data_IF_252126406755
#
_entry.id   IF_252126406755
#
_cell.length_a   1.000
_cell.length_b   1.000
_cell.length_c   1.000
_cell.angle_alpha   90.00
_cell.angle_beta   90.00
_cell.angle_gamma   90.00
#
_symmetry.space_group_name_H-M   'P 1'
#
loop_
_entity.id
_entity.type
_entity.pdbx_description
1 polymer ?
#
# COMPACT_ATOMS: atom_id res chain seq x y z
N UNK A 1 48.15 -14.46 10.13
CA UNK A 1 47.65 -14.07 8.60
C UNK A 1 45.58 -14.35 9.10
N UNK A 2 45.33 -14.51 10.13
CA UNK A 2 44.13 -14.81 10.28
C UNK A 2 42.89 -13.38 10.91
N UNK A 3 43.13 -12.30 10.73
CA UNK A 3 42.13 -11.35 10.89
C UNK A 3 41.78 -10.85 9.84
N UNK A 4 42.18 -10.91 8.75
CA UNK A 4 42.27 -10.40 7.41
C UNK A 4 40.88 -11.67 6.98
N UNK A 5 40.90 -12.49 7.11
CA UNK A 5 39.75 -13.71 6.40
C UNK A 5 38.37 -13.68 7.19
N UNK A 6 38.32 -12.66 8.80
CA UNK A 6 37.52 -12.33 9.61
C UNK A 6 36.25 -11.53 8.81
N UNK A 7 37.37 -10.45 8.68
CA UNK A 7 37.05 -9.32 8.40
C UNK A 7 35.79 -9.24 7.06
N UNK A 8 36.49 -10.26 6.39
CA UNK A 8 35.69 -10.63 5.05
C UNK A 8 34.73 -10.85 4.89
N UNK A 9 34.21 -12.22 6.27
CA UNK A 9 33.48 -13.37 5.85
C UNK A 9 31.99 -12.37 6.89
N UNK A 10 32.43 -11.78 7.96
CA UNK A 10 31.95 -10.50 8.61
C UNK A 10 30.84 -9.99 7.46
N UNK A 11 31.99 -9.38 6.24
CA UNK A 11 31.34 -8.52 5.25
C UNK A 11 30.44 -8.92 4.45
N UNK A 12 31.08 -10.63 4.26
CA UNK A 12 30.00 -10.87 3.08
C UNK A 12 28.57 -11.18 3.62
N UNK A 13 28.56 -12.02 5.05
CA UNK A 13 27.28 -12.03 5.98
C UNK A 13 26.39 -11.07 5.81
N UNK A 14 27.14 -9.84 6.75
CA UNK A 14 26.33 -8.43 6.63
C UNK A 14 25.62 -8.15 5.24
N UNK A 15 26.66 -8.26 4.06
CA UNK A 15 25.78 -8.36 2.70
C UNK A 15 24.80 -8.98 2.24
N UNK A 16 24.90 -10.15 2.70
CA UNK A 16 23.72 -11.24 2.43
C UNK A 16 22.58 -10.79 3.19
N UNK A 17 22.66 -10.56 4.45
CA UNK A 17 21.50 -10.22 4.94
C UNK A 17 20.64 -8.86 4.85
N UNK A 18 21.40 -7.97 4.31
CA UNK A 18 21.25 -6.40 4.30
C UNK A 18 20.68 -6.50 2.71
N UNK A 19 21.21 -7.95 2.11
CA UNK A 19 20.30 -8.09 0.26
C UNK A 19 18.86 -8.33 0.80
N UNK A 20 18.82 -9.30 1.78
CA UNK A 20 17.90 -10.49 1.66
C UNK A 20 16.53 -9.74 2.60
N UNK A 21 16.83 -8.19 3.49
CA UNK A 21 16.25 -7.55 4.05
C UNK A 21 15.62 -6.77 3.42
N UNK A 22 16.43 -6.07 2.15
CA UNK A 22 15.79 -5.51 1.26
C UNK A 22 14.90 -6.54 0.49
N UNK A 23 15.31 -7.37 -0.57
CA UNK A 23 14.42 -8.10 -1.13
C UNK A 23 12.73 -8.51 -0.49
N UNK A 24 13.07 -8.91 1.22
CA UNK A 24 11.74 -8.84 1.75
C UNK A 24 11.05 -7.82 2.02
N UNK A 25 11.73 -6.41 1.72
CA UNK A 25 10.85 -5.24 2.05
C UNK A 25 10.22 -4.95 0.79
N UNK A 26 11.11 -5.13 -0.74
CA UNK A 26 10.24 -4.80 -1.96
C UNK A 26 9.65 -6.07 -1.98
N UNK A 27 9.30 -7.29 -1.75
CA UNK A 27 8.44 -8.32 -2.05
C UNK A 27 6.96 -8.14 -1.45
N UNK A 28 6.98 -7.54 -0.43
CA UNK A 28 6.26 -7.09 1.02
C UNK A 28 4.85 -6.06 0.32
N UNK A 29 6.06 -5.12 -0.15
CA UNK A 29 5.31 -3.58 -1.06
C UNK A 29 4.63 -4.43 -2.21
N UNK A 30 5.13 -4.96 -3.02
CA UNK A 30 4.45 -5.88 -4.16
C UNK A 30 3.29 -6.37 -4.06
N UNK A 31 3.62 -7.46 -2.81
CA UNK A 31 1.72 -7.85 -2.12
C UNK A 31 0.96 -7.88 -1.72
N UNK A 32 1.14 -5.96 -1.00
CA UNK A 32 0.16 -5.19 -0.83
C UNK A 32 -0.20 -4.62 -2.25
N UNK A 33 0.32 -4.00 -2.97
CA UNK A 33 -0.11 -3.16 -4.26
C UNK A 33 -0.78 -4.35 -4.75
N UNK A 34 -0.33 -5.36 -5.05
CA UNK A 34 -1.60 -6.75 -5.90
C UNK A 34 -2.62 -6.73 -5.02
N UNK A 35 -2.52 -6.76 -3.59
CA UNK A 35 -3.91 -6.96 -2.94
C UNK A 35 -4.81 -5.99 -3.45
N UNK A 36 -4.40 -4.46 -3.12
CA UNK A 36 -4.94 -3.54 -3.41
C UNK A 36 -5.78 -3.49 -5.00
N UNK A 37 -4.79 -3.73 -5.82
CA UNK A 37 -5.56 -3.83 -7.17
C UNK A 37 -6.20 -4.85 -7.56
N UNK A 38 -6.68 -6.00 -6.53
CA UNK A 38 -7.51 -7.10 -6.54
C UNK A 38 -8.73 -6.58 -6.31
N UNK A 39 -8.68 -5.95 -4.47
CA UNK A 39 -9.73 -5.15 -4.28
C UNK A 39 -10.44 -3.78 -4.88
N UNK A 40 -9.68 -3.16 -5.82
CA UNK A 40 -10.39 -1.94 -6.92
C UNK A 40 -10.66 -2.45 -7.84
N UNK A 41 -10.38 -3.79 -8.99
CA UNK A 41 -11.21 -4.54 -9.59
C UNK A 41 -12.37 -4.64 -9.29
N UNK A 42 -12.20 -5.59 -8.39
CA UNK A 42 -13.75 -5.85 -7.79
C UNK A 42 -14.83 -4.93 -7.36
N UNK A 43 -14.54 -3.50 -6.62
CA UNK A 43 -14.88 -2.35 -6.92
C UNK A 43 -15.70 -1.92 -7.95
N UNK A 44 -14.71 -1.47 -9.08
CA UNK A 44 -15.01 -1.12 -10.47
C UNK A 44 -15.84 -2.13 -11.09
N UNK A 45 -15.54 -3.19 -11.50
CA UNK A 45 -16.71 -4.00 -12.45
C UNK A 45 -18.07 -3.62 -11.28
N UNK A 46 -18.08 -3.91 -9.71
CA UNK A 46 -19.60 -4.31 -9.38
C UNK A 46 -20.36 -2.84 -9.25
N UNK A 47 -19.47 -1.57 -9.00
CA UNK A 47 -19.83 -0.36 -9.62
C UNK A 47 -20.08 0.16 -10.84
N UNK A 48 -19.60 -0.02 -11.79
CA UNK A 48 -19.87 -0.48 -13.62
C UNK A 48 -20.94 -1.35 -14.19
N UNK A 49 -21.07 -2.33 -12.88
CA UNK A 49 -22.75 -2.92 -13.67
C UNK A 49 -23.51 -2.85 -13.07
N UNK A 50 -23.41 -1.75 -12.05
CA UNK A 50 -24.37 -1.28 -10.91
C UNK A 50 -25.20 -0.14 -12.11
N UNK A 51 -24.17 0.91 -12.63
CA UNK A 51 -24.54 2.06 -13.58
C UNK A 51 -24.95 1.52 -14.87
N UNK A 52 -24.64 0.20 -15.76
CA UNK A 52 -24.86 -0.20 -16.49
C UNK A 52 -26.86 -1.03 -16.34
N UNK A 53 -26.65 -1.40 -15.28
CA UNK A 53 -27.96 -1.77 -14.40
C UNK A 53 -29.03 -0.69 -14.55
N UNK A 54 -28.62 0.13 -14.21
CA UNK A 54 -29.52 1.77 -14.09
C UNK A 54 -29.48 2.55 -14.98
N UNK A 55 -28.54 2.51 -16.40
CA UNK A 55 -29.32 2.81 -17.24
C UNK A 55 -29.89 2.04 -18.23
N UNK A 56 -29.95 0.51 -18.07
CA UNK A 56 -30.33 -0.39 -18.77
C UNK A 56 -31.99 -0.32 -18.01
N UNK A 57 -32.05 -0.14 -16.93
CA UNK A 57 -33.51 -0.25 -16.08
C UNK A 57 -34.58 0.58 -16.97
N UNK A 58 -34.08 1.78 -17.80
CA UNK A 58 -35.03 2.32 -18.88
C UNK A 58 -35.47 1.52 -19.85
N UNK A 59 -34.93 0.54 -19.85
CA UNK A 59 -35.22 -0.50 -21.04
C UNK A 59 -36.07 -1.58 -20.16
N UNK A 60 -36.02 -1.78 -19.20
CA UNK A 60 -36.34 -3.21 -18.62
C UNK A 60 -37.63 -2.74 -17.07
N UNK A 61 -38.42 -2.39 -17.60
CA UNK A 61 -39.63 -2.18 -16.26
C UNK A 61 -39.65 -3.21 -15.48
N UNK A 62 -40.42 -2.92 -14.63
CA UNK A 62 -40.96 -3.13 -13.28
C UNK A 62 -39.67 -4.28 -12.14
N UNK A 63 -40.19 -3.81 -11.32
CA UNK A 63 -39.56 -4.78 -9.93
C UNK A 63 -38.83 -3.85 -8.65
N UNK A 64 -38.53 -2.50 -8.49
CA UNK A 64 -38.26 -1.82 -7.36
C UNK A 64 -38.54 -0.42 -7.80
N UNK A 65 -39.53 -0.56 -6.55
CA UNK A 65 -40.25 0.96 -5.96
C UNK A 65 -39.48 1.96 -6.05
N UNK A 66 -40.02 3.25 -6.69
CA UNK A 66 -39.29 4.21 -6.99
C UNK A 66 -38.71 5.07 -5.73
N UNK A 67 -39.21 4.42 -4.40
CA UNK A 67 -39.41 4.77 -2.69
C UNK A 67 -38.21 4.49 -2.39
N UNK A 68 -37.42 3.53 -2.78
CA UNK A 68 -36.48 2.48 -2.47
C UNK A 68 -35.03 2.93 -2.99
N UNK A 69 -35.32 4.16 -4.11
CA UNK A 69 -33.99 4.56 -4.56
C UNK A 69 -33.25 5.89 -3.59
N UNK A 70 -33.96 6.10 -2.59
CA UNK A 70 -33.73 7.32 -1.89
C UNK A 70 -33.31 6.25 -0.55
N UNK A 71 -33.76 4.73 -1.02
CA UNK A 71 -32.73 3.67 0.57
C UNK A 71 -31.10 4.17 0.40
N UNK A 72 -30.79 5.22 1.05
CA UNK A 72 -29.22 5.06 1.79
C UNK A 72 -28.35 3.95 1.78
N UNK A 73 -28.81 3.12 2.11
CA UNK A 73 -28.77 1.98 2.07
C UNK A 73 -27.71 1.21 1.03
N UNK A 74 -27.89 1.47 -0.10
CA UNK A 74 -27.25 0.81 -1.36
C UNK A 74 -25.94 1.81 -1.64
N UNK A 75 -26.01 3.05 -1.24
CA UNK A 75 -25.12 3.58 -1.82
C UNK A 75 -24.08 4.04 -0.73
N UNK A 76 -24.85 3.88 0.53
CA UNK A 76 -24.00 4.09 1.80
C UNK A 76 -23.31 2.56 1.49
N UNK A 77 -23.56 1.49 1.29
CA UNK A 77 -22.26 0.47 1.56
C UNK A 77 -21.53 0.98 0.30
N UNK A 78 -21.47 1.08 -1.26
CA UNK A 78 -20.57 1.87 -2.27
C UNK A 78 -19.87 2.88 -1.26
N UNK A 79 -20.22 3.74 -0.56
CA UNK A 79 -19.60 5.04 -0.04
C UNK A 79 -18.42 4.39 1.38
N UNK A 80 -18.95 3.29 2.13
CA UNK A 80 -18.46 2.71 3.20
C UNK A 80 -17.42 1.57 2.38
N UNK A 81 -17.40 0.63 1.60
CA UNK A 81 -16.68 0.47 0.81
C UNK A 81 -15.53 1.28 0.15
N UNK A 82 -16.02 2.43 -0.45
CA UNK A 82 -14.99 3.32 -0.89
C UNK A 82 -14.35 4.14 0.23
N UNK A 83 -14.68 4.24 1.17
CA UNK A 83 -13.84 4.87 2.38
C UNK A 83 -12.91 3.66 2.85
N UNK A 84 -13.34 2.41 2.80
CA UNK A 84 -12.28 1.10 3.26
C UNK A 84 -11.19 0.94 2.18
N UNK A 85 -11.84 1.16 0.85
CA UNK A 85 -10.78 1.61 -0.73
C UNK A 85 -9.56 2.36 -0.37
N UNK A 86 -10.35 3.25 -0.13
CA UNK A 86 -9.34 4.52 0.12
C UNK A 86 -8.27 4.65 1.58
N UNK A 87 -9.01 4.53 2.46
CA UNK A 87 -7.73 3.54 3.55
C UNK A 87 -6.77 2.41 3.20
N UNK A 88 -7.53 1.86 2.73
CA UNK A 88 -6.76 0.42 2.08
C UNK A 88 -5.35 1.19 0.76
N UNK A 89 -6.10 1.71 0.00
CA UNK A 89 -4.71 2.89 -0.79
C UNK A 89 -4.26 3.84 -0.04
N UNK A 90 -4.10 4.49 0.75
CA UNK A 90 -3.73 5.84 2.37
C UNK A 90 -2.22 4.70 2.96
N UNK A 91 -3.04 3.21 2.36
CA UNK A 91 -2.03 2.54 3.73
C UNK A 91 -0.95 1.62 2.60
N UNK A 92 -1.11 1.32 1.56
CA UNK A 92 -0.28 0.67 0.46
C UNK A 92 0.89 2.32 -0.08
N UNK A 93 0.04 3.23 -0.67
CA UNK A 93 0.51 4.73 -1.28
C UNK A 93 0.76 5.39 -0.29
N UNK A 94 0.40 5.67 1.15
CA UNK A 94 0.80 6.70 2.08
C UNK A 94 1.99 6.65 2.12
N UNK A 95 3.06 6.21 2.25
CA UNK A 95 4.48 6.33 2.09
C UNK A 95 4.72 6.99 0.79
N UNK A 96 4.46 6.41 -0.22
CA UNK A 96 4.92 7.15 -1.85
C UNK A 96 4.20 8.87 -1.70
N UNK A 97 2.88 8.68 -0.99
CA UNK A 97 2.20 10.07 -1.32
C UNK A 97 3.11 10.97 -0.23
N UNK A 98 2.83 10.96 1.08
CA UNK A 98 2.95 11.91 2.13
C UNK A 98 4.38 12.00 2.65
N UNK A 99 5.64 10.70 1.98
CA UNK A 99 6.53 11.07 2.32
C UNK A 99 7.73 11.16 1.11
N UNK A 100 8.47 12.04 0.79
CA UNK A 100 8.85 12.00 -0.52
C UNK A 100 10.03 11.64 -0.63
N UNK A 101 11.15 10.69 -1.27
CA UNK A 101 12.73 10.71 -1.28
C UNK A 101 13.11 10.98 -0.60
N UNK A 102 12.85 12.74 -0.57
CA UNK A 102 13.91 13.42 -0.31
C UNK A 102 14.18 13.37 1.32
N UNK A 103 12.46 13.26 1.78
CA UNK A 103 12.43 13.36 3.27
C UNK A 103 12.83 11.96 3.67
N UNK A 104 12.78 10.88 3.49
CA UNK A 104 13.43 9.98 3.07
C UNK A 104 14.84 9.57 3.40
N UNK A 105 15.48 10.00 2.38
CA UNK A 105 16.85 10.67 2.69
C UNK A 105 17.67 11.36 3.65
N UNK A 106 16.84 12.49 4.20
CA UNK A 106 17.30 13.44 5.27
C UNK A 106 16.95 12.56 6.40
N UNK A 107 15.94 11.70 6.78
CA UNK A 107 16.01 10.95 7.82
C UNK A 107 17.22 10.16 8.36
N UNK A 108 17.68 9.25 7.27
CA UNK A 108 18.29 7.74 6.86
C UNK A 108 19.56 9.24 7.35
N UNK A 109 20.09 10.05 6.78
CA UNK A 109 21.40 10.96 7.08
C UNK A 109 21.50 11.57 8.47
N UNK A 110 19.88 12.02 9.23
CA UNK A 110 19.89 11.91 10.71
C UNK A 110 20.37 10.99 11.39
N UNK A 111 19.89 9.69 11.31
CA UNK A 111 19.88 8.34 11.86
C UNK A 111 21.43 8.46 11.92
N UNK A 112 22.13 7.92 10.48
CA UNK A 112 23.10 8.18 10.44
C UNK A 112 24.19 8.64 11.48
N UNK A 113 24.21 9.39 11.12
CA UNK A 113 24.59 11.26 12.12
C UNK A 113 24.83 10.81 13.59
N UNK A 114 23.57 10.43 14.30
CA UNK A 114 23.00 10.27 15.50
C UNK A 114 24.49 8.82 15.85
N UNK A 115 24.19 7.93 15.10
CA UNK A 115 24.80 6.47 15.46
C UNK A 115 26.06 6.85 15.54
N UNK A 116 26.71 7.72 14.52
CA UNK A 116 28.18 8.26 14.45
C UNK A 116 29.00 8.98 15.68
N UNK A 117 27.52 9.97 15.91
CA UNK A 117 27.95 10.80 16.94
C UNK A 117 27.93 9.66 18.23
N UNK A 118 26.99 8.87 18.83
CA UNK A 118 26.98 8.01 20.13
C UNK A 118 28.15 7.45 19.95
N UNK A 119 28.86 6.42 18.98
CA UNK A 119 30.38 5.93 18.87
C UNK A 119 31.53 6.58 18.84
N UNK A 120 31.28 7.71 18.65
CA UNK A 120 32.40 8.98 18.88
C UNK A 120 32.46 8.69 20.57
N UNK A 121 31.24 9.13 21.22
CA UNK A 121 31.75 8.99 22.60
C UNK A 121 31.69 7.99 23.53
N UNK A 122 32.09 6.37 23.04
CA UNK A 122 31.82 5.34 23.50
C UNK A 122 33.40 5.03 22.98
#
# INVERSE_FOLDING_TARGET
>A
MGRFRKYMFESEADRELISDEHYNMAYKKVKRIKGFYSHLRIYLIINVLLIISNLSRNFIGSGFNEERLFEWHTYSTALFWGIGLLAHALSVYGRDIFFSDAWEERKIKEIMDKKSANTKWQ
#
